data_IF_959672472669
#
_entry.id   IF_959672472669
#
_cell.length_a   1.000
_cell.length_b   1.000
_cell.length_c   1.000
_cell.angle_alpha   90.00
_cell.angle_beta   90.00
_cell.angle_gamma   90.00
#
_symmetry.space_group_name_H-M   'P 1'
#
loop_
_entity.id
_entity.type
_entity.pdbx_description
1 polymer ?
#
# COMPACT_ATOMS: atom_id res chain seq x y z
N UNK A 1 5.49 14.39 22.61
CA UNK A 1 6.76 13.77 21.81
C UNK A 1 5.95 12.45 21.32
N UNK A 2 5.23 11.43 21.83
CA UNK A 2 4.35 10.60 20.44
C UNK A 2 4.00 11.17 19.50
N UNK A 3 2.97 12.30 18.60
CA UNK A 3 2.77 12.66 17.78
C UNK A 3 4.29 12.46 16.60
N UNK A 4 5.39 13.72 16.85
CA UNK A 4 6.32 13.86 16.33
C UNK A 4 6.73 12.45 15.29
N UNK A 5 6.50 11.41 16.65
CA UNK A 5 7.13 9.90 16.57
C UNK A 5 6.51 9.94 14.98
N UNK A 6 4.98 9.85 15.09
CA UNK A 6 3.78 9.18 14.57
C UNK A 6 4.32 10.06 13.10
N UNK A 7 4.29 11.28 13.01
CA UNK A 7 4.45 11.96 12.06
C UNK A 7 6.08 11.30 11.72
N UNK A 8 6.82 11.38 11.73
CA UNK A 8 8.10 10.74 11.78
C UNK A 8 7.97 9.54 10.58
N UNK A 9 7.32 8.30 11.45
CA UNK A 9 7.08 7.12 10.99
C UNK A 9 6.20 6.98 9.59
N UNK A 10 5.54 8.14 9.60
CA UNK A 10 4.41 8.76 8.39
C UNK A 10 5.02 8.94 6.86
N UNK A 11 6.42 10.19 7.12
CA UNK A 11 7.88 10.67 6.14
C UNK A 11 8.50 9.46 5.89
N UNK A 12 9.09 8.73 6.73
CA UNK A 12 9.81 7.53 6.76
C UNK A 12 9.39 6.64 5.52
N UNK A 13 8.01 6.05 6.38
CA UNK A 13 7.19 4.70 5.47
C UNK A 13 6.82 5.13 4.01
N UNK A 14 6.06 6.22 3.91
CA UNK A 14 5.39 6.91 3.22
C UNK A 14 6.29 6.95 1.61
N UNK A 15 7.65 7.33 1.84
CA UNK A 15 7.96 7.18 0.46
C UNK A 15 7.92 5.76 -0.38
N UNK A 16 8.82 4.70 0.24
CA UNK A 16 8.33 3.91 -0.21
C UNK A 16 7.00 2.97 -0.43
N UNK A 17 6.19 3.15 0.26
CA UNK A 17 5.03 2.50 0.18
C UNK A 17 4.07 3.77 -0.53
N UNK A 18 4.43 4.91 -1.10
CA UNK A 18 3.74 5.87 -2.28
C UNK A 18 3.97 5.85 -3.30
N UNK A 19 5.40 5.15 -3.51
CA UNK A 19 6.11 4.85 -5.12
C UNK A 19 5.11 3.84 -5.62
N UNK A 20 4.71 2.38 -4.41
CA UNK A 20 4.22 1.33 -5.27
C UNK A 20 2.61 2.19 -5.74
N UNK A 21 2.13 2.64 -4.31
CA UNK A 21 1.04 3.17 -4.97
C UNK A 21 0.53 3.99 -6.04
N UNK A 22 1.40 5.09 -6.83
CA UNK A 22 1.35 5.72 -7.87
C UNK A 22 1.95 4.34 -9.39
N UNK A 23 2.91 3.84 -9.00
CA UNK A 23 2.82 2.57 -9.81
C UNK A 23 1.61 1.64 -10.41
N UNK A 24 1.14 0.72 -8.85
CA UNK A 24 -0.25 0.39 -9.60
C UNK A 24 -1.24 1.06 -9.48
N UNK A 25 -1.67 2.33 -9.51
CA UNK A 25 -2.64 3.50 -9.93
C UNK A 25 -2.47 3.63 -11.33
N UNK A 26 -1.12 3.96 -12.29
CA UNK A 26 -1.06 3.79 -13.39
C UNK A 26 -1.15 2.36 -13.95
N UNK A 27 -0.73 1.48 -13.33
CA UNK A 27 -1.04 0.06 -14.30
C UNK A 27 -2.43 -0.28 -13.78
N UNK A 28 -3.20 -0.04 -13.14
CA UNK A 28 -4.62 -0.32 -13.07
C UNK A 28 -5.58 0.66 -14.11
N UNK A 29 -4.99 1.78 -14.11
CA UNK A 29 -5.81 2.56 -15.33
C UNK A 29 -5.43 2.29 -16.56
N UNK A 30 -4.31 1.67 -16.98
CA UNK A 30 -3.72 1.46 -18.28
C UNK A 30 -5.24 -0.23 -18.29
N UNK A 31 -5.07 -1.39 -17.42
CA UNK A 31 -6.17 -2.30 -17.49
C UNK A 31 -7.41 -1.54 -17.68
N UNK A 32 -7.85 -0.74 -16.54
CA UNK A 32 -9.28 -0.20 -17.00
C UNK A 32 -9.59 0.34 -18.56
N UNK A 33 -9.01 1.05 -18.72
CA UNK A 33 -8.71 1.77 -20.31
C UNK A 33 -9.00 0.46 -21.22
N UNK A 34 -7.60 -0.49 -20.68
CA UNK A 34 -8.42 -1.69 -22.22
C UNK A 34 -9.54 -2.40 -22.10
N UNK A 35 -10.28 -2.85 -20.58
CA UNK A 35 -11.01 -3.11 -20.42
C UNK A 35 -12.18 -2.16 -21.07
N UNK A 36 -12.75 -1.01 -21.17
CA UNK A 36 -13.42 0.18 -21.12
C UNK A 36 -13.12 -0.02 -22.66
N UNK A 37 -12.09 0.23 -23.74
CA UNK A 37 -11.98 -0.41 -25.17
C UNK A 37 -12.56 -1.15 -25.77
N UNK A 38 -12.64 -2.72 -24.80
CA UNK A 38 -13.28 -4.00 -25.33
C UNK A 38 -12.16 -4.26 -26.05
N UNK A 39 -10.81 -4.40 -25.62
CA UNK A 39 -9.65 -4.72 -25.92
C UNK A 39 -9.01 -6.03 -25.10
N UNK A 40 -9.73 -6.87 -25.26
CA UNK A 40 -9.70 -8.59 -24.66
C UNK A 40 -9.85 -8.12 -23.15
N UNK A 41 -11.04 -8.16 -22.49
CA UNK A 41 -12.15 -7.15 -20.94
C UNK A 41 -11.43 -8.42 -20.29
N UNK A 42 -11.40 -9.55 -20.72
CA UNK A 42 -11.38 -10.76 -19.32
C UNK A 42 -9.94 -11.11 -19.06
N UNK A 43 -8.73 -11.10 -20.47
CA UNK A 43 -7.49 -11.12 -19.69
C UNK A 43 -7.14 -9.64 -18.83
N UNK A 44 -7.62 -8.36 -19.30
CA UNK A 44 -7.09 -7.58 -18.72
C UNK A 44 -7.60 -7.17 -17.29
N UNK A 45 -9.16 -7.94 -16.78
CA UNK A 45 -9.76 -7.91 -15.95
C UNK A 45 -8.79 -9.13 -14.88
N UNK A 46 -8.53 -10.04 -15.20
CA UNK A 46 -7.38 -11.39 -14.71
C UNK A 46 -6.40 -10.48 -14.17
N UNK A 47 -5.42 -9.95 -14.86
CA UNK A 47 -4.37 -9.42 -14.69
C UNK A 47 -4.63 -7.79 -13.72
N UNK A 48 -5.58 -7.42 -14.04
CA UNK A 48 -5.93 -6.43 -12.96
C UNK A 48 -5.98 -7.26 -11.50
N UNK A 49 -6.78 -8.10 -11.13
CA UNK A 49 -6.61 -9.12 -10.17
C UNK A 49 -5.41 -9.13 -9.34
N UNK A 50 -4.65 -10.03 -10.51
CA UNK A 50 -3.21 -10.22 -10.11
C UNK A 50 -2.67 -9.05 -9.47
N UNK A 51 -2.36 -7.79 -10.57
CA UNK A 51 -1.99 -7.04 -9.95
C UNK A 51 -2.57 -6.61 -8.97
N UNK A 52 -3.79 -5.89 -8.11
CA UNK A 52 -4.35 -5.91 -7.36
C UNK A 52 -3.97 -6.71 -5.95
N UNK A 53 -3.68 -8.07 -5.78
CA UNK A 53 -3.12 -8.74 -5.51
C UNK A 53 -1.53 -8.93 -4.98
N UNK A 54 -1.16 -8.63 -5.70
CA UNK A 54 0.75 -8.40 -5.72
C UNK A 54 0.73 -7.01 -5.16
N UNK A 55 0.68 -6.08 -5.25
CA UNK A 55 0.49 -4.65 -4.35
C UNK A 55 0.19 -4.86 -3.32
N UNK A 56 -1.17 -5.62 -2.82
CA UNK A 56 -1.31 -5.89 -1.08
C UNK A 56 -0.40 -6.40 -0.77
N UNK A 57 0.21 -8.04 -1.29
CA UNK A 57 1.55 -8.21 -0.75
C UNK A 57 2.62 -7.28 -0.64
N UNK A 58 3.05 -6.94 -1.65
CA UNK A 58 4.28 -5.78 -1.57
C UNK A 58 4.10 -4.66 -0.72
N UNK A 59 2.90 -4.02 -0.26
CA UNK A 59 2.77 -3.08 1.02
C UNK A 59 2.88 -3.92 1.76
N UNK A 60 2.40 -5.13 2.28
CA UNK A 60 3.00 -6.16 4.04
C UNK A 60 4.22 -6.21 3.79
N UNK A 61 5.02 -6.42 2.40
CA UNK A 61 6.42 -6.84 2.80
C UNK A 61 6.99 -5.99 3.06
N UNK A 62 6.82 -4.47 2.27
CA UNK A 62 7.24 -3.15 2.86
C UNK A 62 7.68 -2.95 4.46
N UNK A 63 6.20 -2.91 4.65
CA UNK A 63 5.81 -2.78 6.32
C UNK A 63 6.45 -3.42 6.98
N UNK A 64 6.65 -5.17 7.29
CA UNK A 64 7.30 -6.19 7.62
C UNK A 64 8.59 -5.71 7.39
N UNK A 65 9.36 -5.34 6.28
CA UNK A 65 10.95 -4.78 5.88
C UNK A 65 11.08 -3.86 6.88
N UNK A 66 10.14 -2.73 6.79
CA UNK A 66 10.45 -1.14 7.58
C UNK A 66 10.11 -1.46 8.97
N UNK A 67 9.29 -2.72 9.80
CA UNK A 67 9.31 -2.89 11.25
C UNK A 67 10.87 -3.61 11.47
N UNK A 68 11.21 -4.64 10.54
CA UNK A 68 12.42 -5.32 10.84
C UNK A 68 13.50 -4.36 11.34
N UNK A 69 14.26 -3.68 9.87
CA UNK A 69 15.24 -2.87 10.19
C UNK A 69 14.96 -2.12 11.18
N UNK A 70 13.85 -1.49 11.43
CA UNK A 70 13.78 -0.29 12.57
C UNK A 70 13.95 -0.61 13.90
N UNK A 71 13.57 -2.35 14.05
CA UNK A 71 13.72 -3.05 15.56
C UNK A 71 14.83 -3.82 15.59
N UNK A 72 15.63 -4.04 14.78
CA UNK A 72 16.76 -5.11 14.79
C UNK A 72 17.36 -5.51 14.05
N UNK A 73 17.36 -4.21 12.81
CA UNK A 73 18.44 -3.76 12.09
C UNK A 73 19.22 -2.32 11.88
N UNK A 74 20.04 -2.09 11.20
CA UNK A 74 20.38 -1.06 10.87
C UNK A 74 20.56 0.16 11.80
N UNK A 75 19.34 0.61 11.76
CA UNK A 75 18.69 1.61 12.45
C UNK A 75 17.73 1.34 14.02
N UNK A 76 18.20 0.06 14.38
CA UNK A 76 17.66 -0.10 16.05
C UNK A 76 18.18 0.71 16.73
N UNK A 77 19.68 1.42 16.53
CA UNK A 77 20.35 1.83 17.63
C UNK A 77 19.30 3.32 17.85
N UNK A 78 18.98 3.93 16.71
CA UNK A 78 17.57 5.27 17.21
C UNK A 78 16.59 4.95 17.63
N UNK A 79 16.18 3.89 17.45
CA UNK A 79 15.00 3.49 18.51
C UNK A 79 15.14 3.28 20.36
N UNK A 80 16.48 2.86 20.37
CA UNK A 80 16.92 2.25 21.68
C UNK A 80 17.74 4.04 22.46
N UNK A 81 18.36 4.94 21.80
CA UNK A 81 18.82 6.27 21.90
C UNK A 81 18.07 7.12 22.17
N UNK A 82 16.50 7.25 21.72
CA UNK A 82 15.36 8.30 21.84
C UNK A 82 14.67 8.13 23.12
N UNK A 83 15.16 9.27 24.13
CA UNK A 83 13.96 9.37 25.80
C UNK A 83 13.07 8.97 25.29
N UNK A 84 12.49 7.88 24.96
CA UNK A 84 10.81 7.66 24.76
C UNK A 84 11.02 5.90 25.31
N UNK A 85 9.89 6.08 25.76
CA UNK A 85 9.84 4.33 26.09
C UNK A 85 9.71 3.71 24.76
N UNK A 86 10.13 2.36 25.18
CA UNK A 86 9.89 1.41 23.74
C UNK A 86 8.43 0.94 23.07
N UNK A 87 7.33 1.16 24.29
CA UNK A 87 6.28 0.36 23.61
C UNK A 87 5.60 1.82 22.67
N UNK A 88 6.46 2.93 23.55
CA UNK A 88 5.57 4.04 22.02
C UNK A 88 5.76 3.87 20.75
N UNK A 89 7.05 3.66 20.21
CA UNK A 89 7.64 3.27 19.17
C UNK A 89 7.17 1.61 18.68
N UNK A 90 6.62 0.84 18.86
CA UNK A 90 6.10 0.14 18.39
C UNK A 90 4.36 0.53 18.01
N UNK A 91 3.96 0.91 19.04
CA UNK A 91 2.61 1.28 19.02
C UNK A 91 2.50 2.74 17.78
N UNK A 92 3.60 3.82 17.28
CA UNK A 92 3.38 4.45 16.37
C UNK A 92 4.03 3.83 15.00
N UNK A 93 4.46 2.61 14.83
CA UNK A 93 4.60 1.80 13.88
C UNK A 93 3.28 1.25 13.45
N UNK A 94 2.67 0.19 14.31
CA UNK A 94 1.27 -0.71 14.34
C UNK A 94 0.29 0.60 13.68
N UNK A 95 0.03 1.94 14.50
CA UNK A 95 -0.80 2.62 14.13
C UNK A 95 -0.46 3.21 12.23
N UNK A 96 0.56 3.61 12.21
CA UNK A 96 0.61 3.92 10.52
C UNK A 96 1.32 2.76 9.82
N UNK A 97 1.61 1.02 9.70
CA UNK A 97 1.59 0.30 9.55
C UNK A 97 -0.01 0.11 8.94
N UNK A 98 -0.95 -0.12 9.72
CA UNK A 98 -2.43 0.11 9.99
C UNK A 98 -3.22 0.67 8.46
N UNK A 99 -3.04 1.75 8.73
CA UNK A 99 -3.30 3.21 8.06
C UNK A 99 -2.81 2.76 6.95
N UNK A 100 -1.62 2.20 6.22
CA UNK A 100 -1.30 2.37 4.95
C UNK A 100 -1.61 0.96 4.68
N UNK A 101 -1.78 -0.06 5.66
CA UNK A 101 -2.64 -1.95 4.49
C UNK A 101 -4.25 -1.35 4.58
N UNK A 102 -4.61 -0.37 5.58
CA UNK A 102 -6.36 0.39 5.44
C UNK A 102 -6.51 1.06 3.86
N UNK A 103 -5.33 1.72 3.51
CA UNK A 103 -5.33 2.54 2.27
C UNK A 103 -4.77 1.41 1.15
N UNK A 104 -4.03 0.28 1.21
CA UNK A 104 -3.94 -0.26 0.29
C UNK A 104 -5.41 -1.20 0.09
N UNK A 105 -6.06 -1.21 0.96
CA UNK A 105 -7.42 -2.22 0.74
C UNK A 105 -8.23 -1.28 0.30
N UNK A 106 -8.48 -0.20 0.69
CA UNK A 106 -9.63 1.08 0.43
C UNK A 106 -8.76 1.27 -1.35
N UNK A 107 -7.75 0.74 -1.77
CA UNK A 107 -7.35 1.49 -3.55
C UNK A 107 -7.72 -0.08 -4.08
N UNK A 108 -7.89 -0.89 -3.42
CA UNK A 108 -8.09 -2.19 -4.19
C UNK A 108 -9.30 -2.41 -4.14
N UNK A 109 -10.61 -2.18 -3.60
CA UNK A 109 -12.24 -1.76 -3.68
C UNK A 109 -12.07 -0.98 -4.49
N UNK A 110 -11.70 -0.02 -4.71
CA UNK A 110 -11.86 1.40 -5.37
C UNK A 110 -11.61 0.93 -6.83
N UNK A 111 -10.35 0.35 -7.09
CA UNK A 111 -9.94 -0.31 -8.48
C UNK A 111 -11.30 -1.64 -9.01
N UNK A 112 -11.48 -2.31 -7.87
CA UNK A 112 -12.38 -3.36 -8.59
C UNK A 112 -13.81 -3.10 -8.67
N UNK A 113 -13.87 -1.79 -8.16
CA UNK A 113 -15.48 -0.90 -8.06
C UNK A 113 -15.58 -0.65 -9.65
N UNK A 114 -14.89 0.39 -9.78
CA UNK A 114 -14.02 0.54 -11.31
C UNK A 114 -14.04 -0.16 -12.51
N UNK A 115 -13.85 -1.44 -12.31
CA UNK A 115 -13.65 -2.42 -13.34
C UNK A 115 -14.90 -3.36 -13.46
N UNK A 116 -15.38 -3.57 -12.48
CA UNK A 116 -16.20 -3.96 -12.65
C UNK A 116 -18.04 -2.89 -13.43
N UNK A 117 -17.94 -1.86 -13.18
CA UNK A 117 -18.80 -0.76 -13.94
C UNK A 117 -18.43 -0.87 -15.42
N UNK A 118 -16.67 -0.86 -15.55
CA UNK A 118 -16.37 -1.06 -16.60
C UNK A 118 -16.96 -2.38 -17.69
N UNK A 119 -16.82 -3.52 -16.86
CA UNK A 119 -17.51 -4.84 -17.62
C UNK A 119 -19.16 -4.43 -18.00
N UNK A 120 -19.65 -3.96 -16.85
CA UNK A 120 -21.28 -3.45 -17.35
C UNK A 120 -21.48 -2.69 -18.58
N UNK A 121 -20.14 -2.19 -18.61
CA UNK A 121 -20.42 -1.16 -19.76
C UNK A 121 -20.41 -1.57 -21.37
N UNK A 122 -19.32 -2.48 -21.33
CA UNK A 122 -19.30 -3.82 -22.35
C UNK A 122 -19.84 -4.61 -22.51
N UNK A 123 -20.76 -5.16 -21.87
CA UNK A 123 -21.56 -6.17 -21.80
C UNK A 123 -22.90 -5.87 -21.99
N UNK A 124 -23.14 -4.84 -22.23
CA UNK A 124 -24.55 -4.54 -22.65
C UNK A 124 -24.86 -4.07 -23.95
#
# INVERSE_FOLDING_TARGET
>A
MFGNLIKNELILTGGPIGTTFAVYLIMSAVFLLAILAGVVPVLAGVLLFLASLGQSFVVLGLIVVNYYRSMSGRTAYLTHTVPVPPTHHYFSKMIVSTLYMFLSQCTMLGVFWLANQAFMRNGG
#
